data_IF_245716108953
#
_entry.id   IF_245716108953
#
_cell.length_a   1.000
_cell.length_b   1.000
_cell.length_c   1.000
_cell.angle_alpha   90.00
_cell.angle_beta   90.00
_cell.angle_gamma   90.00
#
_symmetry.space_group_name_H-M   'P 1'
#
loop_
_entity.id
_entity.type
_entity.pdbx_description
1 polymer ?
#
# COMPACT_ATOMS: atom_id res chain seq x y z
N UNK A 1 -9.88 -14.74 -30.63
CA UNK A 1 -10.14 -13.66 -30.96
C UNK A 1 -9.56 -14.09 -30.96
N UNK A 2 -10.35 -14.10 -30.45
CA UNK A 2 -9.75 -13.70 -31.10
C UNK A 2 -9.89 -13.96 -31.27
N UNK A 3 -10.16 -13.74 -30.88
CA UNK A 3 -10.25 -12.96 -31.80
C UNK A 3 -10.05 -12.84 -31.75
N UNK A 4 -9.73 -13.27 -31.40
CA UNK A 4 -9.50 -12.22 -32.49
C UNK A 4 -8.43 -12.64 -32.47
N UNK A 5 -9.57 -12.76 -32.18
CA UNK A 5 -9.02 -12.12 -32.42
C UNK A 5 -7.85 -12.08 -32.69
N UNK A 6 -8.44 -11.91 -32.39
CA UNK A 6 -7.89 -11.21 -33.02
C UNK A 6 -7.63 -11.17 -32.69
N UNK A 7 -7.67 -11.92 -32.72
CA UNK A 7 -7.17 -11.38 -33.31
C UNK A 7 -6.31 -11.49 -33.15
N UNK A 8 -6.35 -11.78 -32.60
CA UNK A 8 -5.75 -11.15 -32.58
C UNK A 8 -5.29 -11.58 -32.64
N UNK A 9 -5.30 -11.11 -32.09
CA UNK A 9 -4.84 -10.95 -32.29
C UNK A 9 -4.12 -10.68 -31.84
N UNK A 10 -3.82 -11.60 -31.99
CA UNK A 10 -3.76 -11.11 -31.81
C UNK A 10 -3.19 -11.44 -31.30
N UNK A 11 -3.84 -11.22 -31.08
CA UNK A 11 -3.43 -10.46 -30.66
C UNK A 11 -3.23 -10.89 -30.25
N UNK A 12 -2.81 -10.77 -30.11
CA UNK A 12 -2.56 -10.29 -30.38
C UNK A 12 -2.23 -10.58 -29.63
N UNK A 13 -2.07 -10.90 -29.53
CA UNK A 13 -1.92 -10.70 -28.96
C UNK A 13 -1.54 -10.79 -28.73
N UNK A 14 -1.09 -11.05 -28.65
CA UNK A 14 -0.59 -11.31 -28.07
C UNK A 14 -0.28 -11.93 -27.55
N UNK A 15 -0.01 -12.02 -27.44
CA UNK A 15 0.60 -12.54 -26.25
C UNK A 15 0.57 -11.63 -25.22
N UNK A 16 -0.15 -11.57 -25.12
CA UNK A 16 0.00 -9.99 -24.66
C UNK A 16 -0.36 -10.57 -23.00
N UNK A 17 0.24 -10.05 -22.36
CA UNK A 17 0.69 -10.18 -20.94
C UNK A 17 -0.19 -9.24 -20.64
N UNK A 18 -1.90 -9.33 -20.10
CA UNK A 18 -2.45 -8.43 -19.97
C UNK A 18 -1.77 -7.62 -18.67
N UNK A 19 -1.72 -6.51 -18.66
CA UNK A 19 -1.60 -5.52 -17.52
C UNK A 19 -2.46 -5.64 -16.64
N UNK A 20 -2.36 -6.30 -15.63
CA UNK A 20 -3.26 -5.97 -14.43
C UNK A 20 -2.80 -5.34 -13.41
N UNK A 21 -2.92 -3.43 -13.53
CA UNK A 21 -2.13 -2.87 -12.40
C UNK A 21 -3.04 -3.13 -11.36
N UNK A 22 -1.56 -3.32 -10.06
CA UNK A 22 -2.54 -3.57 -8.73
C UNK A 22 -2.64 -2.63 -8.01
N UNK A 23 -3.59 -2.67 -6.98
CA UNK A 23 -4.59 -1.70 -6.19
C UNK A 23 -3.29 -1.47 -4.82
N UNK A 24 -2.57 -0.90 -4.60
CA UNK A 24 -1.69 -0.90 -3.36
C UNK A 24 -2.29 0.15 -2.68
N UNK A 25 -2.75 -0.34 -1.40
CA UNK A 25 -2.94 0.83 -0.19
C UNK A 25 -2.09 0.43 0.86
N UNK A 26 -1.78 1.81 1.50
CA UNK A 26 -1.36 1.69 3.15
C UNK A 26 -1.97 2.43 3.64
N UNK A 27 -2.15 1.88 4.98
CA UNK A 27 -3.13 2.57 6.01
C UNK A 27 -2.63 3.09 7.40
N UNK A 28 -3.04 4.11 7.79
CA UNK A 28 -2.52 4.48 9.20
C UNK A 28 -3.55 4.47 10.03
N UNK A 29 -3.79 4.06 11.50
CA UNK A 29 -5.13 4.33 11.81
C UNK A 29 -5.07 4.53 13.62
N UNK A 30 -5.80 5.14 14.27
CA UNK A 30 -5.59 4.89 15.45
C UNK A 30 -6.42 5.96 16.22
N UNK A 31 -6.88 6.20 17.61
CA UNK A 31 -7.79 6.66 18.05
C UNK A 31 -8.14 7.75 17.52
N UNK A 32 -9.65 8.78 17.87
CA UNK A 32 -9.68 10.02 16.96
C UNK A 32 -8.82 10.90 17.52
N UNK A 33 -8.80 11.98 16.72
CA UNK A 33 -7.63 13.14 17.07
C UNK A 33 -6.04 12.70 17.24
N UNK A 34 -6.03 11.36 16.88
CA UNK A 34 -4.16 10.97 17.10
C UNK A 34 -3.60 11.51 15.82
N UNK A 35 -2.39 12.55 15.88
CA UNK A 35 -1.73 12.68 14.99
C UNK A 35 -0.51 11.88 14.61
N UNK A 36 0.07 11.65 13.83
CA UNK A 36 1.15 11.17 13.28
C UNK A 36 2.29 11.42 12.54
N UNK A 37 3.31 10.88 13.01
CA UNK A 37 4.49 11.13 11.66
C UNK A 37 4.72 9.66 11.09
N UNK A 38 4.50 9.90 10.01
CA UNK A 38 4.75 8.60 8.78
C UNK A 38 5.51 8.77 8.17
N UNK A 39 6.52 7.25 7.89
CA UNK A 39 7.20 6.76 6.76
C UNK A 39 7.12 5.97 5.77
N UNK A 40 7.14 6.10 4.30
CA UNK A 40 7.10 5.30 3.95
C UNK A 40 7.67 5.30 2.69
N UNK A 41 7.78 3.58 1.96
CA UNK A 41 8.26 3.82 0.60
C UNK A 41 6.76 3.45 -0.40
N UNK A 42 7.20 4.48 -1.45
CA UNK A 42 6.25 4.20 -2.30
C UNK A 42 6.41 3.03 -3.50
N UNK A 43 5.22 3.29 -4.28
CA UNK A 43 5.48 2.06 -5.41
C UNK A 43 6.78 2.12 -6.53
N UNK A 44 7.36 3.22 -6.48
CA UNK A 44 8.49 3.89 -7.06
C UNK A 44 9.77 3.53 -6.04
N UNK A 45 9.57 2.70 -4.84
CA UNK A 45 10.46 2.37 -4.09
C UNK A 45 11.14 4.13 -3.57
N UNK A 46 10.51 5.15 -3.82
CA UNK A 46 10.89 6.45 -3.10
C UNK A 46 10.62 6.64 -1.91
N UNK A 47 11.27 7.09 -1.02
CA UNK A 47 11.19 7.00 0.48
C UNK A 47 10.13 8.23 0.55
N UNK A 48 9.25 8.08 1.29
CA UNK A 48 8.22 9.80 1.60
C UNK A 48 7.95 9.71 2.96
N UNK A 49 7.95 11.34 3.37
CA UNK A 49 7.44 11.47 4.92
C UNK A 49 6.31 12.00 4.97
N UNK A 50 5.38 12.08 5.75
CA UNK A 50 3.90 12.98 6.14
C UNK A 50 4.16 12.97 7.52
N UNK A 51 4.40 14.77 7.71
CA UNK A 51 4.38 14.74 9.45
C UNK A 51 3.58 15.73 10.21
N UNK A 52 3.26 15.22 11.27
CA UNK A 52 2.35 15.35 11.65
C UNK A 52 0.43 15.67 11.43
N UNK A 53 0.65 14.57 10.52
CA UNK A 53 -0.84 14.16 9.71
C UNK A 53 -1.64 13.84 10.81
N UNK A 54 -2.81 14.02 10.50
CA UNK A 54 -4.19 13.38 11.49
C UNK A 54 -4.70 12.34 10.63
N UNK A 55 -4.83 11.31 11.92
CA UNK A 55 -5.09 10.22 11.42
C UNK A 55 -6.75 10.09 11.40
N UNK A 56 -7.67 8.84 10.52
CA UNK A 56 -7.01 7.90 9.59
C UNK A 56 -6.20 8.19 8.70
N UNK A 57 -4.92 8.24 7.84
CA UNK A 57 -4.13 8.63 6.95
C UNK A 57 -4.08 7.08 5.91
N UNK A 58 -4.46 7.11 4.73
CA UNK A 58 -3.60 6.13 3.75
C UNK A 58 -3.53 7.20 2.51
N UNK A 59 -2.35 5.81 1.74
CA UNK A 59 -1.52 6.10 0.44
C UNK A 59 -2.26 5.20 -0.27
N UNK A 60 -2.93 5.67 -1.50
CA UNK A 60 -3.30 4.98 -2.35
C UNK A 60 -3.04 5.04 -3.73
N UNK A 61 -3.08 3.99 -4.07
CA UNK A 61 -1.89 4.17 -5.72
C UNK A 61 -2.11 2.82 -6.61
N UNK A 62 -1.83 3.18 -7.73
CA UNK A 62 -1.99 1.50 -8.65
C UNK A 62 -0.80 2.22 -9.25
N UNK A 63 -0.28 0.48 -9.58
CA UNK A 63 1.44 0.34 -10.16
C UNK A 63 0.83 -1.04 -11.18
N UNK A 64 1.63 -0.98 -12.10
CA UNK A 64 1.76 -1.79 -13.20
C UNK A 64 3.22 -2.52 -13.25
N UNK A 65 3.81 -2.69 -11.96
CA UNK A 65 4.81 -3.38 -11.82
C UNK A 65 4.73 -4.56 -11.59
N UNK A 66 5.31 -5.83 -11.66
CA UNK A 66 5.08 -7.30 -11.60
C UNK A 66 5.36 -7.86 -9.75
N UNK A 67 6.39 -6.68 -9.35
CA UNK A 67 6.49 -7.27 -7.75
C UNK A 67 6.44 -5.65 -7.36
N UNK A 68 5.98 -6.05 -5.78
CA UNK A 68 5.72 -4.75 -5.09
C UNK A 68 6.23 -4.71 -4.20
N UNK A 69 7.29 -3.74 -3.69
CA UNK A 69 8.01 -4.01 -2.32
C UNK A 69 7.71 -2.81 -1.19
N UNK A 70 7.08 -2.52 -0.08
CA UNK A 70 6.47 -1.42 0.03
C UNK A 70 6.36 -1.68 1.48
N UNK A 71 6.35 -0.04 2.34
CA UNK A 71 6.38 -0.69 3.89
C UNK A 71 6.30 1.10 4.08
N UNK A 72 5.42 0.87 5.49
CA UNK A 72 4.90 2.10 6.07
C UNK A 72 5.75 1.99 7.39
N UNK A 73 5.85 3.21 8.52
CA UNK A 73 6.23 3.41 9.72
C UNK A 73 5.69 4.44 10.05
N UNK A 74 5.11 4.37 11.43
CA UNK A 74 4.07 5.15 12.05
C UNK A 74 4.57 5.79 13.39
N UNK A 75 4.67 6.65 14.09
CA UNK A 75 4.84 7.06 15.50
C UNK A 75 3.51 8.09 15.66
N UNK A 76 2.71 7.59 16.90
CA UNK A 76 1.60 8.68 16.92
C UNK A 76 1.97 9.38 18.04
N UNK A 77 0.68 10.21 18.92
CA UNK A 77 1.19 10.95 19.81
C UNK A 77 -0.45 10.69 20.92
N UNK A 78 -0.99 8.80 20.99
CA UNK A 78 -1.74 8.75 21.35
C UNK A 78 -1.32 6.78 21.97
N UNK A 79 -2.36 6.59 22.60
CA UNK A 79 -2.40 5.45 23.26
C UNK A 79 -2.15 4.17 22.28
N UNK A 80 -2.60 4.25 21.14
CA UNK A 80 -2.91 3.45 20.17
C UNK A 80 -2.35 3.68 18.72
N UNK A 81 -1.81 3.05 17.92
CA UNK A 81 -1.51 3.06 16.48
C UNK A 81 -1.28 2.08 15.58
N UNK A 82 -1.82 1.96 14.69
CA UNK A 82 -2.12 0.57 13.71
C UNK A 82 -1.81 0.52 12.31
N UNK A 83 -0.95 -0.03 11.47
CA UNK A 83 -1.06 -0.51 9.85
C UNK A 83 -1.44 -1.31 9.21
N UNK A 84 -1.56 -1.02 7.52
CA UNK A 84 -1.87 -1.97 6.85
C UNK A 84 -2.19 -1.41 6.00
N UNK A 85 -1.25 -2.74 5.32
CA UNK A 85 -1.10 -3.06 4.25
C UNK A 85 -2.07 -3.94 2.72
N UNK A 86 -2.46 -3.35 2.02
CA UNK A 86 -3.63 -4.17 1.52
C UNK A 86 -2.87 -3.72 -0.38
N UNK A 87 -2.95 -5.00 -1.03
CA UNK A 87 -2.90 -5.33 -2.41
C UNK A 87 -4.06 -5.86 -2.94
N UNK A 88 -4.20 -5.39 -3.57
CA UNK A 88 -5.69 -5.76 -4.47
C UNK A 88 -6.98 -6.26 -3.72
N UNK A 89 -7.26 -5.30 -2.47
CA UNK A 89 -8.10 -5.82 -1.78
C UNK A 89 -7.69 -6.93 -0.76
N UNK A 90 -6.57 -7.70 -0.84
CA UNK A 90 -5.66 -8.53 0.26
C UNK A 90 -4.92 -7.95 0.80
N UNK A 91 -4.94 -7.89 2.35
CA UNK A 91 -4.58 -7.31 3.79
C UNK A 91 -3.29 -8.41 3.62
N UNK A 92 -1.91 -7.58 3.01
CA UNK A 92 -0.79 -8.40 3.33
C UNK A 92 0.05 -8.56 4.55
N UNK A 93 -0.24 -7.24 5.21
CA UNK A 93 0.13 -6.91 6.67
C UNK A 93 -0.59 -5.93 7.42
N UNK A 94 -0.67 -6.30 8.64
CA UNK A 94 -1.05 -5.49 9.49
C UNK A 94 -0.53 -5.60 11.38
N UNK A 95 -0.64 -4.25 12.04
CA UNK A 95 0.06 -3.97 13.36
C UNK A 95 -1.05 -3.69 14.05
N UNK A 96 -0.93 -3.73 15.12
CA UNK A 96 -2.04 -2.36 16.38
C UNK A 96 -1.10 -2.21 17.16
N UNK A 97 -0.16 -1.53 17.74
CA UNK A 97 0.78 -1.18 19.19
C UNK A 97 -0.27 -0.44 20.04
N UNK A 98 -0.43 -1.12 21.37
CA UNK A 98 -1.34 -0.48 22.24
C UNK A 98 0.00 0.35 23.01
N UNK A 99 0.51 1.45 23.31
CA UNK A 99 1.34 2.18 24.18
C UNK A 99 1.40 3.63 24.26
N UNK A 100 2.10 4.00 24.99
CA UNK A 100 2.16 5.33 25.17
C UNK A 100 3.14 5.97 23.82
N UNK A 101 2.42 7.01 22.93
CA UNK A 101 3.40 7.50 21.67
C UNK A 101 4.23 6.31 21.26
N UNK A 102 2.55 5.57 20.61
CA UNK A 102 3.18 3.80 20.21
C UNK A 102 3.95 4.50 18.41
N UNK A 103 4.80 3.30 18.17
CA UNK A 103 5.14 3.23 16.89
C UNK A 103 4.69 1.48 16.53
N UNK A 104 4.32 2.26 15.25
CA UNK A 104 4.18 0.90 14.35
C UNK A 104 4.80 0.82 12.63
N UNK A 105 4.99 -0.40 12.26
CA UNK A 105 5.63 -0.87 11.09
C UNK A 105 5.19 -1.87 10.59
N UNK A 106 5.07 -1.79 8.99
CA UNK A 106 4.08 -3.01 8.49
C UNK A 106 5.06 -2.79 6.87
N UNK A 107 5.41 -4.09 6.56
CA UNK A 107 6.06 -4.48 5.49
C UNK A 107 5.10 -5.59 4.16
N UNK A 108 5.60 -5.04 3.26
CA UNK A 108 5.41 -6.05 2.60
C UNK A 108 6.10 -6.58 1.32
N UNK A 109 7.01 -7.61 0.81
CA UNK A 109 8.22 -7.65 0.02
C UNK A 109 7.74 -8.22 -0.94
N UNK A 110 6.76 -9.05 -1.17
CA UNK A 110 5.80 -9.63 -2.34
C UNK A 110 4.78 -9.62 -2.76
N UNK A 111 4.45 -8.29 -3.27
CA UNK A 111 2.61 -7.81 -3.56
C UNK A 111 1.78 -8.58 -4.81
#
# INVERSE_FOLDING_TARGET
GSRDVVSTPNGSANDIVPFNPKHVVMEVFGLPGTVATITYLDVNAQPQKAVAVPLPWAYDTTTTQPAVFVNVAAQGDSDSIGCRIKIDDVVKDERTVNALNPFTYCLDKSG
#
